data_IF_099223964875
#
_entry.id   IF_099223964875
#
_cell.length_a   1.000
_cell.length_b   1.000
_cell.length_c   1.000
_cell.angle_alpha   90.00
_cell.angle_beta   90.00
_cell.angle_gamma   90.00
#
_symmetry.space_group_name_H-M   'P 1'
#
loop_
_entity.id
_entity.type
_entity.pdbx_description
1 polymer ?
#
# COMPACT_ATOMS: atom_id res chain seq x y z
N UNK A 1 3.63 -13.07 -19.29
CA UNK A 1 4.29 -13.00 -20.22
C UNK A 1 3.61 -12.29 -21.35
N UNK A 2 2.45 -12.24 -21.46
CA UNK A 2 1.48 -11.56 -22.65
C UNK A 2 1.83 -10.02 -22.17
N UNK A 3 1.89 -9.58 -20.88
CA UNK A 3 1.90 -8.10 -20.87
C UNK A 3 3.43 -7.22 -21.21
N UNK A 4 4.46 -8.36 -21.00
CA UNK A 4 6.22 -8.31 -21.48
C UNK A 4 6.33 -7.92 -23.03
N UNK A 5 5.57 -8.89 -23.78
CA UNK A 5 5.98 -8.46 -24.99
C UNK A 5 5.39 -6.91 -25.81
N UNK A 6 4.56 -6.98 -24.38
CA UNK A 6 3.37 -5.28 -25.41
C UNK A 6 4.38 -3.94 -24.70
N UNK A 7 5.52 -4.03 -24.11
CA UNK A 7 6.10 -2.79 -23.04
C UNK A 7 7.80 -3.37 -23.67
N UNK A 8 8.58 -3.98 -24.41
CA UNK A 8 9.39 -4.38 -25.16
C UNK A 8 10.42 -4.35 -23.76
N UNK A 9 10.36 -4.92 -22.69
CA UNK A 9 10.97 -5.02 -21.60
C UNK A 9 12.56 -6.08 -21.52
N UNK A 10 13.96 -5.46 -22.19
CA UNK A 10 14.78 -5.72 -22.00
C UNK A 10 15.28 -7.26 -21.17
N UNK A 11 14.65 -7.34 -20.27
CA UNK A 11 15.36 -8.65 -19.24
C UNK A 11 14.11 -8.88 -18.64
N UNK A 12 13.75 -10.10 -18.34
CA UNK A 12 12.95 -10.62 -17.22
C UNK A 12 13.69 -11.73 -16.29
N UNK A 13 13.35 -11.48 -15.05
CA UNK A 13 13.56 -12.49 -14.00
C UNK A 13 12.88 -12.97 -13.42
N UNK A 14 12.81 -14.54 -12.82
CA UNK A 14 11.79 -15.36 -12.01
C UNK A 14 12.36 -14.62 -10.59
N UNK A 15 11.84 -14.01 -10.02
CA UNK A 15 12.97 -13.33 -8.71
C UNK A 15 12.07 -12.25 -8.07
N UNK A 16 11.59 -12.17 -6.99
CA UNK A 16 10.78 -10.69 -6.06
C UNK A 16 11.32 -10.96 -5.22
N UNK A 17 10.50 -9.83 -4.30
CA UNK A 17 10.91 -9.60 -2.54
C UNK A 17 11.90 -8.27 -2.58
N UNK A 18 12.10 -8.52 -1.38
CA UNK A 18 13.66 -7.55 -1.20
C UNK A 18 15.03 -7.84 -1.58
N UNK A 19 14.96 -9.22 -1.99
CA UNK A 19 16.41 -9.88 -2.68
C UNK A 19 16.41 -9.24 -4.23
N UNK A 20 15.09 -9.43 -4.46
CA UNK A 20 14.74 -8.52 -5.84
C UNK A 20 15.26 -6.91 -6.23
N UNK A 21 15.06 -6.13 -5.29
CA UNK A 21 15.37 -4.98 -4.90
C UNK A 21 16.81 -4.94 -5.14
N UNK A 22 17.49 -5.36 -4.44
CA UNK A 22 18.39 -5.50 -3.70
C UNK A 22 19.91 -5.88 -4.82
N UNK A 23 19.75 -6.90 -5.63
CA UNK A 23 19.77 -7.77 -6.68
C UNK A 23 20.00 -6.40 -7.68
N UNK A 24 18.72 -5.39 -7.84
CA UNK A 24 18.40 -4.48 -9.41
C UNK A 24 19.42 -3.43 -8.77
N UNK A 25 19.56 -2.41 -7.59
CA UNK A 25 20.17 -1.94 -6.78
C UNK A 25 21.81 -1.61 -6.83
N UNK A 26 22.18 -3.13 -6.43
CA UNK A 26 24.15 -3.14 -6.35
C UNK A 26 24.07 -3.76 -7.48
N UNK A 27 23.36 -4.98 -8.01
CA UNK A 27 23.62 -5.41 -9.64
C UNK A 27 24.36 -7.20 -8.82
N UNK A 28 24.62 -8.38 -9.44
CA UNK A 28 24.79 -9.25 -9.60
C UNK A 28 25.61 -9.72 -10.41
N UNK A 29 26.07 -10.93 -10.37
CA UNK A 29 27.09 -11.72 -11.60
C UNK A 29 25.73 -11.73 -12.96
N UNK A 30 24.31 -11.87 -12.44
CA UNK A 30 23.41 -12.22 -13.45
C UNK A 30 22.40 -11.19 -13.70
N UNK A 31 21.97 -9.87 -12.73
CA UNK A 31 21.50 -9.25 -12.32
C UNK A 31 22.25 -7.91 -12.93
N UNK A 32 22.04 -6.69 -13.54
CA UNK A 32 22.46 -5.68 -14.21
C UNK A 32 21.99 -4.43 -12.88
N UNK A 33 23.28 -3.76 -12.31
CA UNK A 33 22.81 -2.65 -11.62
C UNK A 33 22.07 -1.80 -12.68
N UNK A 34 20.72 -1.33 -12.27
CA UNK A 34 19.84 -0.05 -12.36
C UNK A 34 20.31 1.04 -12.04
N UNK A 35 19.66 2.30 -12.71
CA UNK A 35 19.86 3.29 -12.15
C UNK A 35 18.33 4.31 -11.44
N UNK A 36 17.48 2.91 -11.88
CA UNK A 36 16.30 3.73 -10.75
C UNK A 36 15.44 2.09 -10.88
N UNK A 37 14.45 1.91 -9.73
CA UNK A 37 13.31 0.89 -9.36
C UNK A 37 12.28 1.95 -9.54
N UNK A 38 11.06 1.31 -10.09
CA UNK A 38 10.17 2.37 -9.75
C UNK A 38 9.36 1.66 -8.88
N UNK A 39 8.78 2.66 -8.22
CA UNK A 39 7.25 2.27 -7.50
C UNK A 39 6.16 2.43 -8.25
N UNK A 40 4.66 1.39 -8.30
CA UNK A 40 3.96 1.34 -9.02
C UNK A 40 2.91 2.05 -7.62
N UNK A 41 2.67 2.90 -7.68
CA UNK A 41 1.43 4.09 -6.99
C UNK A 41 -0.20 3.66 -8.12
N UNK A 42 -1.49 3.47 -7.32
CA UNK A 42 -2.45 3.31 -7.43
C UNK A 42 -2.88 4.46 -8.19
N UNK A 43 -3.39 4.82 -9.30
CA UNK A 43 -4.04 6.34 -10.25
C UNK A 43 -4.99 6.17 -9.85
N UNK A 44 -5.75 7.18 -8.58
CA UNK A 44 -6.93 8.01 -8.19
C UNK A 44 -7.23 8.73 -8.10
N UNK A 45 -7.91 9.52 -8.99
CA UNK A 45 -8.42 11.62 -8.59
C UNK A 45 -9.22 11.01 -7.78
N UNK A 46 -9.14 11.15 -6.16
CA UNK A 46 -9.85 11.03 -5.23
C UNK A 46 -9.97 12.59 -3.83
N UNK A 47 -11.17 12.51 -3.69
CA UNK A 47 -11.03 13.58 -2.69
C UNK A 47 -10.11 12.70 -1.29
N UNK A 48 -9.91 13.77 -0.33
CA UNK A 48 -9.13 13.50 1.27
C UNK A 48 -9.23 12.34 2.20
N UNK A 49 -10.90 12.04 1.64
CA UNK A 49 -11.13 10.39 2.32
C UNK A 49 -11.04 9.31 1.71
N UNK A 50 -11.09 9.69 0.54
CA UNK A 50 -11.42 8.76 -0.68
C UNK A 50 -9.94 7.65 -0.66
N UNK A 51 -8.69 9.14 -1.11
CA UNK A 51 -7.29 8.24 -0.84
C UNK A 51 -6.89 7.40 -0.24
N UNK A 52 -7.02 7.94 1.00
CA UNK A 52 -6.86 7.01 2.39
C UNK A 52 -7.33 5.26 2.52
N UNK A 53 -8.77 5.67 1.72
CA UNK A 53 -9.87 4.38 1.98
C UNK A 53 -9.02 3.53 0.88
N UNK A 54 -9.00 4.14 -0.73
CA UNK A 54 -8.20 3.30 -1.47
C UNK A 54 -6.80 2.63 -1.14
N UNK A 55 -6.28 3.40 -0.52
CA UNK A 55 -4.86 3.00 -0.22
C UNK A 55 -4.49 2.02 1.05
N UNK A 56 -5.49 2.31 1.67
CA UNK A 56 -5.92 0.73 2.90
C UNK A 56 -6.12 -0.75 2.34
N UNK A 57 -7.17 -0.24 1.11
CA UNK A 57 -7.22 -1.25 0.35
C UNK A 57 -6.43 -2.05 -0.54
N UNK A 58 -6.08 -0.91 -1.70
CA UNK A 58 -4.79 -1.75 -2.08
C UNK A 58 -3.66 -2.27 -1.50
N UNK A 59 -3.24 -1.84 0.10
CA UNK A 59 -2.49 -2.46 0.80
C UNK A 59 -3.02 -4.07 1.22
N UNK A 60 -4.11 -3.93 1.80
CA UNK A 60 -4.88 -5.37 2.13
C UNK A 60 -4.70 -6.13 0.77
N UNK A 61 -4.71 -5.65 -0.46
CA UNK A 61 -5.42 -6.66 -0.96
C UNK A 61 -3.62 -7.46 -1.71
N UNK A 62 -2.59 -6.87 -1.11
CA UNK A 62 -1.42 -8.02 -1.37
C UNK A 62 -1.43 -9.30 -0.67
N UNK A 63 -2.16 -9.63 0.19
CA UNK A 63 -2.30 -10.87 1.36
C UNK A 63 -3.05 -10.66 2.36
N UNK A 64 -3.73 -11.70 3.02
CA UNK A 64 -4.60 -11.80 4.01
C UNK A 64 -4.26 -11.55 5.07
N UNK A 65 -2.89 -11.07 5.47
CA UNK A 65 -2.55 -11.10 6.56
C UNK A 65 -1.59 -9.85 6.59
N UNK A 66 -2.07 -8.77 5.58
CA UNK A 66 -1.53 -7.38 5.68
C UNK A 66 -1.93 -6.45 5.94
N UNK A 67 -1.25 -5.72 7.05
CA UNK A 67 -1.43 -4.59 7.88
C UNK A 67 -2.00 -3.75 7.33
N UNK A 68 -2.99 -2.78 7.75
CA UNK A 68 -3.39 -1.88 6.96
C UNK A 68 -3.98 -0.72 8.19
N UNK A 69 -2.96 0.24 8.69
CA UNK A 69 -3.31 0.96 9.65
C UNK A 69 -3.95 2.93 9.42
N UNK A 70 -4.72 3.04 9.75
CA UNK A 70 -5.29 4.87 9.70
C UNK A 70 -4.79 5.41 10.90
N UNK A 71 -4.11 6.58 10.93
CA UNK A 71 -3.68 6.89 12.08
C UNK A 71 -4.16 8.69 11.30
N UNK A 72 -5.16 8.93 12.50
CA UNK A 72 -5.70 10.37 12.12
C UNK A 72 -5.60 11.33 13.51
N UNK A 73 -6.04 12.68 13.35
CA UNK A 73 -6.93 13.22 14.31
C UNK A 73 -8.13 13.49 14.79
N UNK A 74 -8.74 13.21 13.23
CA UNK A 74 -10.38 13.47 12.70
C UNK A 74 -11.29 12.43 13.17
N UNK A 75 -11.76 11.83 14.40
CA UNK A 75 -12.62 10.98 14.52
C UNK A 75 -13.91 11.14 13.23
N UNK A 76 -14.48 11.94 12.79
CA UNK A 76 -15.30 12.19 11.54
C UNK A 76 -14.47 11.76 10.28
N UNK A 77 -13.48 12.01 9.85
CA UNK A 77 -12.32 11.37 9.13
C UNK A 77 -12.22 9.98 9.05
N UNK A 78 -11.69 9.52 10.41
CA UNK A 78 -12.05 7.92 10.38
C UNK A 78 -13.37 7.36 10.34
N UNK A 79 -14.34 7.52 10.20
CA UNK A 79 -15.93 7.15 10.17
C UNK A 79 -16.24 7.31 8.78
N UNK A 80 -15.49 8.30 8.23
CA UNK A 80 -16.07 8.66 6.67
C UNK A 80 -14.90 7.22 6.08
N UNK A 81 -13.99 7.05 6.10
CA UNK A 81 -12.66 6.13 5.47
C UNK A 81 -13.48 4.84 5.99
N UNK A 82 -13.84 4.41 7.18
CA UNK A 82 -14.28 2.87 7.42
C UNK A 82 -15.36 2.73 6.43
N UNK A 83 -16.82 4.15 6.23
CA UNK A 83 -17.95 3.53 5.82
C UNK A 83 -17.50 3.51 3.58
N UNK A 84 -16.50 4.70 3.62
CA UNK A 84 -15.95 4.16 2.10
C UNK A 84 -15.30 2.83 1.95
N UNK A 85 -14.68 2.53 2.75
CA UNK A 85 -13.92 1.11 2.36
C UNK A 85 -14.88 -0.08 2.17
N UNK A 86 -16.11 -0.09 3.29
CA UNK A 86 -17.15 -0.52 3.44
C UNK A 86 -17.74 -0.62 1.91
N UNK A 87 -17.89 0.16 1.53
CA UNK A 87 -18.31 0.10 -0.22
C UNK A 87 -17.48 0.35 -1.08
N UNK A 88 -16.34 0.00 -1.02
CA UNK A 88 -15.49 -0.26 -2.04
C UNK A 88 -15.20 -1.68 -2.08
N UNK A 89 -15.20 -2.34 -0.84
CA UNK A 89 -15.67 -3.76 -0.77
C UNK A 89 -16.35 -4.51 -1.77
N UNK A 90 -17.46 -3.56 -1.79
CA UNK A 90 -18.82 -4.15 -2.46
C UNK A 90 -18.55 -4.42 -3.90
N UNK A 91 -17.56 -3.54 -4.31
CA UNK A 91 -17.63 -3.71 -5.77
C UNK A 91 -15.82 -4.20 -6.31
N UNK A 92 -14.84 -4.10 -5.06
CA UNK A 92 -13.62 -4.72 -5.43
C UNK A 92 -13.86 -6.25 -6.02
N UNK A 93 -13.16 -6.43 -6.80
CA UNK A 93 -12.97 -7.75 -7.58
C UNK A 93 -12.17 -8.91 -6.67
N UNK A 94 -11.02 -8.14 -5.62
CA UNK A 94 -10.07 -8.88 -4.85
C UNK A 94 -10.79 -8.95 -3.63
N UNK A 95 -12.10 -8.05 -3.17
CA UNK A 95 -12.67 -8.34 -2.05
C UNK A 95 -12.64 -9.50 -1.20
N UNK A 96 -12.78 -10.50 -1.84
CA UNK A 96 -12.40 -12.02 -0.94
C UNK A 96 -11.37 -11.66 -0.11
N UNK A 97 -10.13 -11.26 -0.40
CA UNK A 97 -8.96 -10.81 0.22
C UNK A 97 -8.77 -9.92 0.99
N UNK A 98 -8.82 -8.48 0.08
CA UNK A 98 -8.78 -7.52 0.84
C UNK A 98 -9.67 -7.37 2.57
N UNK A 99 -11.11 -8.01 2.37
CA UNK A 99 -12.36 -8.14 3.81
C UNK A 99 -11.28 -8.97 4.29
N UNK A 100 -11.00 -10.16 4.44
CA UNK A 100 -9.98 -11.03 5.49
C UNK A 100 -9.02 -9.67 6.23
N UNK A 101 -8.03 -9.74 5.34
CA UNK A 101 -7.11 -8.28 5.84
C UNK A 101 -7.65 -7.50 6.68
N UNK A 102 -8.59 -6.91 5.72
CA UNK A 102 -9.20 -5.95 6.40
C UNK A 102 -9.71 -6.41 7.84
N UNK A 103 -10.52 -7.17 7.77
CA UNK A 103 -11.02 -7.76 8.89
C UNK A 103 -10.47 -8.43 9.73
N UNK A 104 -9.54 -8.84 10.01
CA UNK A 104 -8.15 -9.48 10.62
C UNK A 104 -7.47 -8.79 11.17
N UNK A 105 -6.44 -7.17 10.57
CA UNK A 105 -5.42 -6.56 10.78
C UNK A 105 -5.76 -5.09 10.69
N UNK A 106 -6.68 -4.43 10.16
CA UNK A 106 -6.71 -3.21 10.71
C UNK A 106 -6.31 -2.67 11.78
N UNK A 107 -6.32 -1.74 12.01
CA UNK A 107 -6.30 -0.44 12.90
C UNK A 107 -6.51 0.45 12.96
N UNK A 108 -7.13 1.59 13.31
CA UNK A 108 -7.58 2.82 13.50
C UNK A 108 -7.60 3.89 14.54
N UNK A 109 -5.95 3.95 14.86
CA UNK A 109 -5.30 5.20 15.63
C UNK A 109 -6.06 6.70 15.54
N UNK A 110 -7.03 7.18 16.52
CA UNK A 110 -6.86 8.34 16.80
C UNK A 110 -5.96 8.97 17.69
N UNK A 111 -5.25 10.04 17.24
CA UNK A 111 -3.78 11.12 18.05
C UNK A 111 -4.57 12.56 18.60
N UNK A 112 -4.10 12.97 19.46
CA UNK A 112 -4.40 14.37 19.84
C UNK A 112 -3.85 15.64 18.80
N UNK A 113 -2.80 14.66 18.39
CA UNK A 113 -2.10 15.17 17.68
C UNK A 113 -1.28 15.01 16.09
N UNK A 114 -1.11 16.07 15.03
CA UNK A 114 -0.13 15.15 14.18
C UNK A 114 1.31 14.96 14.79
N UNK A 115 2.14 15.53 15.45
CA UNK A 115 3.40 15.21 16.48
C UNK A 115 3.10 13.50 17.06
N UNK A 116 2.04 13.29 17.57
CA UNK A 116 1.76 11.81 18.43
C UNK A 116 1.76 11.37 17.29
N UNK A 117 0.84 11.69 15.57
CA UNK A 117 0.82 10.56 14.74
C UNK A 117 1.63 9.81 14.05
N UNK A 118 3.20 11.28 14.18
CA UNK A 118 4.42 10.96 13.68
C UNK A 118 5.06 9.75 14.73
N UNK A 119 5.21 10.36 15.74
CA UNK A 119 5.78 9.19 16.88
C UNK A 119 4.88 7.95 16.85
N UNK A 120 4.01 7.79 16.66
CA UNK A 120 3.26 6.50 16.64
C UNK A 120 3.53 5.61 14.79
N UNK A 121 4.11 6.58 13.72
CA UNK A 121 4.26 6.29 12.87
C UNK A 121 5.79 5.62 12.46
N UNK A 122 6.74 6.22 13.33
CA UNK A 122 7.88 5.56 13.96
C UNK A 122 8.12 4.69 14.62
N UNK A 123 6.87 4.33 15.30
CA UNK A 123 7.11 2.82 16.53
C UNK A 123 6.93 2.16 15.72
N UNK A 124 5.60 2.27 14.78
CA UNK A 124 5.14 1.10 13.32
C UNK A 124 6.25 0.65 12.49
N UNK A 125 7.03 1.39 12.05
CA UNK A 125 7.74 0.79 11.20
C UNK A 125 7.35 0.68 9.72
N UNK A 126 6.17 1.01 9.57
CA UNK A 126 5.80 0.82 7.96
C UNK A 126 6.90 0.65 7.02
N UNK A 127 6.76 -0.10 5.89
CA UNK A 127 7.29 -0.34 5.00
C UNK A 127 6.61 0.99 3.68
N UNK A 128 5.63 0.82 3.75
CA UNK A 128 4.60 2.25 3.50
C UNK A 128 4.06 3.05 4.40
N UNK A 129 4.43 4.12 4.18
CA UNK A 129 3.77 5.17 4.95
C UNK A 129 2.78 6.38 3.95
N UNK A 130 1.75 6.45 4.05
CA UNK A 130 1.26 7.85 2.83
C UNK A 130 1.06 9.13 4.30
N UNK A 131 1.29 10.24 4.25
CA UNK A 131 1.06 11.52 4.85
C UNK A 131 0.04 12.39 4.33
N UNK A 132 -1.12 12.42 4.42
CA UNK A 132 -2.43 13.53 4.14
C UNK A 132 -2.93 14.35 5.11
N UNK A 133 -2.31 15.55 5.00
CA UNK A 133 -2.53 17.00 5.78
C UNK A 133 -3.00 18.41 5.39
#
# INVERSE_FOLDING_TARGET
>A
MATTHLVDANEIFILGGAQAIAGMAVGTESIRKVDSIAEIGVDLFAGPTEVPATHLLSQAEHGPDSPAVLITTSEDSAKQVMTLIDRFLETLSTAAIASTAWRSFREVVIVDSIDEAYALGDEYAFDHVQILT
#
